data_IF_878383759335
#
_entry.id   IF_878383759335
#
_cell.length_a   1.000
_cell.length_b   1.000
_cell.length_c   1.000
_cell.angle_alpha   90.00
_cell.angle_beta   90.00
_cell.angle_gamma   90.00
#
_symmetry.space_group_name_H-M   'P 1'
#
loop_
_entity.id
_entity.type
_entity.pdbx_description
1 polymer ?
#
# COMPACT_ATOMS: atom_id res chain seq x y z
N UNK A 1 -12.76 8.18 20.05
CA UNK A 1 -11.86 8.03 18.56
C UNK A 1 -11.02 6.67 18.80
N UNK A 2 -11.41 6.30 17.45
CA UNK A 2 -10.36 4.58 17.61
C UNK A 2 -9.17 5.06 17.49
N UNK A 3 -8.76 4.29 18.52
CA UNK A 3 -7.07 4.30 18.53
C UNK A 3 -6.39 4.44 17.07
N UNK A 4 -5.77 5.77 16.60
CA UNK A 4 -5.36 5.23 14.95
C UNK A 4 -4.04 4.45 15.25
N UNK A 5 -3.53 4.36 16.36
CA UNK A 5 -2.68 3.16 16.34
C UNK A 5 -3.56 1.68 16.33
N UNK A 6 -4.51 1.13 16.56
CA UNK A 6 -5.31 0.30 15.96
C UNK A 6 -5.43 0.09 14.90
N UNK A 7 -5.55 1.00 14.18
CA UNK A 7 -5.99 1.06 12.63
C UNK A 7 -4.59 0.44 11.76
N UNK A 8 -3.69 1.54 12.47
CA UNK A 8 -2.28 0.97 11.69
C UNK A 8 -2.21 -0.59 12.07
N UNK A 9 -1.97 -1.14 13.39
CA UNK A 9 -1.26 -2.42 13.32
C UNK A 9 -2.14 -3.54 13.51
N UNK A 10 -3.49 -3.34 13.58
CA UNK A 10 -4.48 -4.72 13.91
C UNK A 10 -5.01 -5.17 12.72
N UNK A 11 -4.33 -4.34 10.79
CA UNK A 11 -4.55 -5.59 9.94
C UNK A 11 -3.25 -6.67 10.01
N UNK A 12 -2.48 -6.05 10.13
CA UNK A 12 -0.68 -6.97 10.10
C UNK A 12 -1.00 -8.57 10.85
N UNK A 13 -2.34 -8.61 11.92
CA UNK A 13 -2.76 -9.94 11.97
C UNK A 13 -3.17 -10.56 11.79
N UNK A 14 -3.42 -10.08 10.65
CA UNK A 14 -4.10 -11.43 9.41
C UNK A 14 -3.07 -11.77 8.59
N UNK A 15 -1.53 -11.69 8.61
CA UNK A 15 -0.14 -12.14 8.31
C UNK A 15 -0.26 -13.45 8.97
N UNK A 16 -0.53 -13.43 10.84
CA UNK A 16 -0.81 -14.57 11.82
C UNK A 16 -1.52 -15.59 11.21
N UNK A 17 -2.64 -15.11 10.58
CA UNK A 17 -3.79 -16.26 10.30
C UNK A 17 -3.87 -16.69 8.89
N UNK A 18 -2.95 -16.00 8.07
CA UNK A 18 -2.47 -16.51 6.28
C UNK A 18 -1.24 -16.72 6.20
N UNK A 19 -0.49 -17.56 7.02
CA UNK A 19 1.38 -17.69 7.07
C UNK A 19 1.44 -18.04 5.88
N UNK A 20 0.72 -18.65 5.03
CA UNK A 20 1.10 -19.70 3.64
C UNK A 20 0.86 -18.23 2.54
N UNK A 21 -0.33 -18.17 2.75
CA UNK A 21 -0.38 -16.94 1.72
C UNK A 21 -0.04 -15.60 1.67
N UNK A 22 0.45 -15.14 2.74
CA UNK A 22 1.36 -14.26 2.63
C UNK A 22 2.93 -14.64 2.32
N UNK A 23 3.44 -16.32 2.51
CA UNK A 23 4.76 -16.04 2.53
C UNK A 23 4.86 -16.54 0.91
N UNK A 24 3.81 -16.96 0.19
CA UNK A 24 3.79 -17.22 -1.44
C UNK A 24 4.11 -15.76 -1.59
N UNK A 25 2.55 -14.97 -1.61
CA UNK A 25 2.60 -13.63 -2.01
C UNK A 25 3.61 -12.65 -1.95
N UNK A 26 4.36 -12.75 -0.53
CA UNK A 26 5.86 -12.11 -0.29
C UNK A 26 6.66 -12.45 -1.25
N UNK A 27 7.18 -13.98 -1.48
CA UNK A 27 7.94 -14.63 -2.15
C UNK A 27 7.91 -13.92 -3.96
N UNK A 28 6.48 -13.92 -4.01
CA UNK A 28 5.72 -13.68 -5.49
C UNK A 28 6.61 -12.04 -5.71
N UNK A 29 5.68 -11.55 -4.88
CA UNK A 29 5.70 -10.04 -5.25
C UNK A 29 7.09 -8.94 -4.77
N UNK A 30 7.66 -9.54 -3.71
CA UNK A 30 8.59 -8.99 -3.14
C UNK A 30 9.93 -9.24 -3.52
N UNK A 31 9.99 -11.13 -3.31
CA UNK A 31 11.24 -11.07 -3.52
C UNK A 31 11.94 -10.92 -5.18
N UNK A 32 10.45 -12.24 -5.83
CA UNK A 32 10.59 -12.32 -7.07
C UNK A 32 10.78 -10.86 -8.01
N UNK A 33 9.81 -9.96 -7.55
CA UNK A 33 9.58 -8.68 -7.84
C UNK A 33 11.75 -7.68 -7.81
N UNK A 34 12.19 -8.36 -6.84
CA UNK A 34 13.82 -7.98 -6.93
C UNK A 34 14.85 -8.95 -7.80
N UNK A 35 14.10 -9.63 -8.64
CA UNK A 35 15.22 -10.16 -9.47
C UNK A 35 16.20 -9.86 -10.34
N UNK A 36 15.68 -8.67 -10.70
CA UNK A 36 16.52 -7.94 -11.74
C UNK A 36 17.57 -7.09 -10.98
N UNK A 37 17.98 -6.78 -9.64
CA UNK A 37 18.38 -5.87 -8.35
C UNK A 37 19.60 -7.42 -8.56
N UNK A 38 18.78 -8.71 -7.99
CA UNK A 38 19.58 -9.84 -7.37
C UNK A 38 20.61 -10.32 -8.75
N UNK A 39 20.03 -10.14 -9.97
CA UNK A 39 20.83 -10.75 -11.07
C UNK A 39 22.09 -9.93 -11.10
N UNK A 40 22.11 -8.40 -11.43
CA UNK A 40 22.65 -7.48 -11.92
C UNK A 40 23.89 -7.13 -10.78
N UNK A 41 23.45 -7.72 -9.62
CA UNK A 41 24.59 -8.12 -7.96
C UNK A 41 25.09 -9.75 -8.57
N UNK A 42 24.62 -10.40 -8.49
CA UNK A 42 25.34 -11.55 -9.11
C UNK A 42 26.33 -11.20 -10.16
N UNK A 43 25.60 -10.78 -11.09
CA UNK A 43 26.80 -10.91 -12.60
C UNK A 43 27.80 -9.97 -11.90
N UNK A 44 27.67 -8.72 -10.91
CA UNK A 44 28.76 -8.05 -11.17
C UNK A 44 29.49 -8.28 -10.09
N UNK A 45 29.17 -9.42 -9.04
CA UNK A 45 30.01 -9.91 -8.06
C UNK A 45 30.89 -10.55 -8.80
N UNK A 46 30.15 -11.83 -9.28
CA UNK A 46 30.55 -13.01 -10.36
C UNK A 46 31.59 -12.81 -10.94
N UNK A 47 31.79 -11.51 -11.47
CA UNK A 47 32.44 -11.06 -12.40
C UNK A 47 33.67 -10.31 -12.14
N UNK A 48 34.18 -10.01 -10.59
CA UNK A 48 35.03 -9.91 -9.61
C UNK A 48 35.34 -8.40 -9.83
N UNK A 49 34.72 -7.70 -10.59
CA UNK A 49 34.72 -6.18 -10.56
C UNK A 49 34.09 -5.04 -9.68
N UNK A 50 33.35 -5.60 -8.58
CA UNK A 50 32.43 -4.64 -7.90
C UNK A 50 32.74 -5.66 -6.12
N UNK A 51 32.78 -4.84 -4.98
CA UNK A 51 32.36 -5.36 -3.69
C UNK A 51 30.52 -5.09 -3.56
N UNK A 52 29.56 -5.62 -3.05
CA UNK A 52 28.39 -5.82 -2.25
C UNK A 52 28.18 -4.19 -2.22
N UNK A 53 28.44 -3.21 -1.86
CA UNK A 53 28.47 -1.72 -1.49
C UNK A 53 28.15 -1.24 -2.62
N UNK A 54 29.20 -1.65 -3.62
CA UNK A 54 29.51 -1.10 -5.21
C UNK A 54 28.52 -1.38 -5.93
N UNK A 55 27.50 -2.23 -5.94
CA UNK A 55 26.85 -2.96 -6.92
C UNK A 55 25.26 -2.58 -6.38
N UNK A 56 25.00 -2.12 -5.01
CA UNK A 56 24.03 -1.49 -4.22
C UNK A 56 23.95 -0.20 -4.62
N UNK A 57 25.01 0.80 -4.77
CA UNK A 57 25.49 2.06 -4.89
C UNK A 57 25.23 1.77 -6.65
N UNK A 58 25.21 1.32 -6.99
CA UNK A 58 25.21 1.41 -8.87
C UNK A 58 23.68 1.44 -8.92
N UNK A 59 23.23 0.26 -8.41
CA UNK A 59 21.75 -0.11 -8.73
C UNK A 59 20.93 1.58 -7.73
N UNK A 60 21.60 2.00 -6.86
CA UNK A 60 20.86 2.79 -6.20
C UNK A 60 20.82 4.76 -7.49
N UNK A 61 22.10 4.83 -7.47
CA UNK A 61 22.31 5.65 -8.90
C UNK A 61 21.06 5.67 -10.34
N UNK A 62 21.19 4.22 -10.73
CA UNK A 62 20.14 3.86 -12.03
C UNK A 62 18.75 4.36 -11.27
N UNK A 63 18.08 4.88 -10.46
CA UNK A 63 16.91 4.77 -9.83
C UNK A 63 16.33 3.32 -9.73
N UNK A 64 17.03 2.55 -9.72
CA UNK A 64 16.36 0.90 -10.04
C UNK A 64 15.28 0.81 -8.55
N UNK A 65 15.58 1.20 -7.00
CA UNK A 65 14.83 1.31 -6.19
C UNK A 65 13.54 2.19 -6.25
N UNK A 66 13.74 3.08 -6.73
CA UNK A 66 12.69 3.93 -6.82
C UNK A 66 11.99 3.10 -8.06
N UNK A 67 12.05 2.60 -9.31
CA UNK A 67 11.35 1.64 -10.43
C UNK A 67 10.01 0.74 -9.07
N UNK A 68 11.09 -0.03 -8.58
CA UNK A 68 10.54 -0.84 -7.96
C UNK A 68 9.40 -0.82 -6.91
N UNK A 69 10.05 0.14 -6.25
CA UNK A 69 8.81 1.16 -5.16
C UNK A 69 7.63 1.42 -6.44
N UNK A 70 7.81 2.15 -7.23
CA UNK A 70 6.51 2.34 -8.10
C UNK A 70 5.65 1.71 -8.62
N UNK A 71 6.68 0.46 -9.09
CA UNK A 71 5.97 -1.02 -9.44
C UNK A 71 4.78 -1.69 -8.96
N UNK A 72 6.07 -1.66 -7.40
CA UNK A 72 4.75 -2.11 -6.53
C UNK A 72 3.75 -1.62 -5.88
N UNK A 73 4.00 -0.23 -5.67
CA UNK A 73 3.18 0.40 -5.40
C UNK A 73 1.86 0.63 -6.15
N UNK A 74 2.06 0.40 -7.46
CA UNK A 74 1.00 0.48 -8.44
C UNK A 74 0.23 -1.15 -8.34
N UNK A 75 1.36 -2.65 -8.74
CA UNK A 75 0.52 -3.65 -8.08
C UNK A 75 -0.20 -3.67 -6.93
N UNK A 76 -0.57 -3.08 -5.95
CA UNK A 76 -1.71 -3.01 -5.18
C UNK A 76 -2.49 -2.43 -5.20
N UNK A 77 -2.37 -1.36 -5.78
CA UNK A 77 -3.54 -0.60 -6.49
C UNK A 77 -4.65 -0.88 -6.92
N UNK A 78 -4.33 -2.01 -8.08
CA UNK A 78 -5.38 -2.41 -8.45
C UNK A 78 -6.42 -3.48 -7.68
N UNK A 79 -5.77 -4.60 -6.86
CA UNK A 79 -6.20 -5.03 -6.09
C UNK A 79 -7.40 -4.69 -5.06
N UNK A 80 -6.88 -3.55 -4.95
CA UNK A 80 -7.62 -2.71 -3.68
C UNK A 80 -8.38 -2.02 -4.32
N UNK A 81 -8.69 -1.26 -5.43
CA UNK A 81 -9.74 -0.95 -6.39
C UNK A 81 -10.87 -1.65 -6.47
N UNK A 82 -10.63 -3.21 -6.61
CA UNK A 82 -11.37 -3.93 -7.14
C UNK A 82 -11.80 -4.80 -5.95
N UNK A 83 -11.45 -4.58 -5.08
CA UNK A 83 -11.97 -4.56 -3.62
C UNK A 83 -12.63 -3.74 -2.85
N UNK A 84 -12.74 -2.31 -3.34
CA UNK A 84 -13.41 -1.64 -3.18
C UNK A 84 -14.60 -1.64 -4.17
N UNK A 85 -14.93 -1.71 -5.23
CA UNK A 85 -16.08 -1.86 -6.16
C UNK A 85 -16.93 -2.87 -6.49
N UNK A 86 -16.21 -3.93 -6.38
CA UNK A 86 -16.81 -4.84 -6.32
C UNK A 86 -17.49 -5.51 -5.38
N UNK A 87 -17.12 -5.92 -4.10
CA UNK A 87 -17.80 -6.09 -3.03
C UNK A 87 -18.85 -5.33 -2.26
N UNK A 88 -20.08 -6.08 -2.14
CA UNK A 88 -21.06 -4.47 -2.03
C UNK A 88 -21.67 -5.41 -0.98
N UNK A 89 -22.14 -4.74 0.34
CA UNK A 89 -21.42 -3.79 0.69
C UNK A 89 -20.29 -3.81 1.06
N UNK A 90 -19.38 -2.90 0.74
CA UNK A 90 -17.98 -2.46 1.53
C UNK A 90 -17.58 -2.46 2.93
N UNK A 91 -17.02 -3.89 2.87
CA UNK A 91 -16.40 -3.35 4.69
C UNK A 91 -15.38 -2.87 4.18
N UNK A 92 -14.79 -2.09 5.50
CA UNK A 92 -13.87 -1.56 6.11
C UNK A 92 -13.59 -0.42 4.65
N UNK A 93 -14.70 0.31 4.19
CA UNK A 93 -14.06 1.29 3.24
C UNK A 93 -13.39 2.54 3.59
N UNK A 94 -13.05 2.93 4.86
CA UNK A 94 -12.40 3.51 5.53
C UNK A 94 -10.95 3.45 4.96
N UNK A 95 -10.84 2.22 5.79
CA UNK A 95 -9.63 1.84 6.07
C UNK A 95 -9.03 1.29 4.11
N UNK A 96 -9.58 0.37 3.76
CA UNK A 96 -8.69 0.83 2.21
C UNK A 96 -8.53 1.99 1.51
N UNK A 97 -9.86 2.94 1.65
CA UNK A 97 -9.39 4.44 0.83
C UNK A 97 -8.43 5.26 1.59
N UNK A 98 -7.79 5.27 2.76
CA UNK A 98 -6.93 5.34 3.06
C UNK A 98 -5.50 4.61 2.42
N UNK A 99 -5.63 3.47 2.56
CA UNK A 99 -4.55 2.71 2.22
C UNK A 99 -4.03 3.00 0.64
N UNK A 100 -5.42 3.59 -0.24
CA UNK A 100 -5.23 3.58 -1.38
C UNK A 100 -4.53 5.31 -1.77
N UNK A 101 -5.05 6.00 -0.94
CA UNK A 101 -4.60 7.36 -0.86
C UNK A 101 -2.93 7.52 -0.60
N UNK A 102 -2.76 6.84 0.56
CA UNK A 102 -1.16 6.44 1.14
C UNK A 102 -0.18 6.13 0.13
N UNK A 103 -1.19 4.81 -0.64
CA UNK A 103 0.00 4.66 -1.65
C UNK A 103 -0.42 5.56 -3.23
N UNK A 104 -1.24 5.85 -3.25
CA UNK A 104 -1.27 6.99 -4.54
C UNK A 104 -0.40 8.08 -4.13
N UNK A 105 -0.07 8.76 -2.97
CA UNK A 105 1.03 10.13 -2.69
C UNK A 105 2.62 9.29 -2.77
N UNK A 106 2.49 8.44 -2.02
CA UNK A 106 3.89 7.46 -2.14
C UNK A 106 4.68 7.41 -3.17
N UNK A 107 3.41 6.76 -4.58
CA UNK A 107 3.66 6.46 -5.80
C UNK A 107 4.28 7.91 -6.36
N UNK A 108 3.45 8.63 -6.25
CA UNK A 108 3.91 10.20 -6.99
C UNK A 108 4.67 10.58 -6.45
N UNK A 109 5.59 10.89 -5.23
CA UNK A 109 6.44 10.97 -4.54
C UNK A 109 7.74 10.19 -4.79
N UNK A 110 7.80 9.14 -5.34
CA UNK A 110 8.83 8.34 -5.62
C UNK A 110 8.98 8.39 -6.80
N UNK A 111 8.01 8.61 -7.81
CA UNK A 111 8.22 9.05 -9.32
C UNK A 111 8.53 10.59 -9.40
N UNK A 112 8.46 11.50 -8.62
CA UNK A 112 9.25 12.85 -8.56
C UNK A 112 10.41 12.48 -8.35
N UNK A 113 11.04 11.47 -7.34
CA UNK A 113 12.35 11.55 -6.62
C UNK A 113 13.33 10.88 -7.82
N UNK A 114 12.45 9.71 -8.54
CA UNK A 114 13.12 9.41 -9.57
C UNK A 114 13.24 10.04 -11.05
N UNK A 115 12.71 11.03 -10.93
CA UNK A 115 12.61 12.38 -11.94
C UNK A 115 13.73 12.77 -12.06
N UNK A 116 14.53 13.18 -10.73
CA UNK A 116 15.58 13.95 -9.99
C UNK A 116 17.01 12.66 -10.44
N UNK A 117 16.81 11.72 -10.31
CA UNK A 117 17.80 11.09 -10.32
C UNK A 117 18.72 11.20 -11.41
N UNK A 118 20.28 11.10 -11.00
CA UNK A 118 21.14 11.43 -12.43
C UNK A 118 21.64 9.99 -12.97
N UNK A 119 20.85 10.32 -14.43
CA UNK A 119 20.74 9.01 -15.84
C UNK A 119 22.18 8.85 -16.43
N UNK A 120 22.74 9.65 -15.91
CA UNK A 120 24.52 9.43 -17.02
C UNK A 120 25.43 9.56 -15.65
N UNK A 121 25.81 8.53 -15.24
CA UNK A 121 27.10 8.40 -14.43
C UNK A 121 28.07 7.48 -15.51
N UNK A 122 29.02 7.57 -15.75
CA UNK A 122 30.06 7.24 -16.39
C UNK A 122 31.06 6.35 -15.07
N UNK A 123 31.30 5.35 -15.31
CA UNK A 123 31.64 3.98 -14.72
C UNK A 123 32.99 4.31 -14.23
N UNK A 124 33.95 4.54 -15.21
CA UNK A 124 35.40 5.79 -14.71
C UNK A 124 35.01 6.56 -13.53
N UNK A 125 34.26 7.22 -13.61
CA UNK A 125 34.06 8.34 -12.30
C UNK A 125 33.78 7.54 -10.97
N UNK A 126 33.32 6.68 -10.61
CA UNK A 126 33.00 6.01 -9.65
C UNK A 126 34.11 5.39 -8.87
N UNK A 127 35.24 4.98 -9.52
CA UNK A 127 36.54 4.61 -8.94
C UNK A 127 37.04 5.23 -7.46
N UNK A 128 36.44 6.73 -7.65
CA UNK A 128 36.98 7.51 -7.54
C UNK A 128 36.11 8.33 -6.26
N UNK A 129 34.57 7.72 -6.26
CA UNK A 129 33.70 8.81 -5.27
C UNK A 129 33.85 7.34 -4.10
N UNK A 130 33.44 8.46 -2.89
CA UNK A 130 32.99 8.16 -1.54
C UNK A 130 31.45 7.36 -2.05
N UNK A 131 31.30 6.40 -1.68
CA UNK A 131 30.09 5.02 -1.97
C UNK A 131 29.32 5.84 -0.51
N UNK A 132 28.02 7.14 -0.72
CA UNK A 132 27.36 6.94 0.02
C UNK A 132 26.03 6.35 -0.43
N UNK A 133 25.21 5.59 -0.02
CA UNK A 133 23.83 4.59 0.41
C UNK A 133 23.10 5.97 -0.20
N UNK A 134 22.21 5.90 -1.18
CA UNK A 134 21.08 7.07 -0.95
C UNK A 134 19.49 6.60 -0.16
N UNK A 135 19.71 7.11 0.93
CA UNK A 135 18.64 6.87 1.87
C UNK A 135 17.45 7.29 1.64
N UNK A 136 17.37 8.33 0.72
CA UNK A 136 16.16 8.31 0.14
C UNK A 136 15.31 7.17 -0.63
N UNK A 137 16.25 6.64 -1.41
CA UNK A 137 16.14 5.36 -2.27
C UNK A 137 15.79 4.28 -1.61
N UNK A 138 16.14 3.95 -0.28
CA UNK A 138 15.73 3.13 0.25
C UNK A 138 14.69 2.98 1.42
N UNK A 139 14.80 4.45 1.82
CA UNK A 139 13.36 4.71 2.38
C UNK A 139 12.26 4.41 1.45
N UNK A 140 11.98 4.60 0.34
CA UNK A 140 10.98 4.40 -0.64
C UNK A 140 11.04 3.02 -0.56
N UNK A 141 11.95 2.26 -1.07
CA UNK A 141 11.68 0.61 -0.77
C UNK A 141 11.59 0.36 0.48
N UNK A 142 11.64 0.35 1.73
CA UNK A 142 11.18 -0.12 2.66
C UNK A 142 9.55 0.36 2.60
N UNK A 143 9.18 1.68 2.58
CA UNK A 143 8.08 2.12 2.74
C UNK A 143 7.00 1.13 1.27
N UNK A 144 7.51 1.32 0.53
CA UNK A 144 6.48 0.66 -0.66
C UNK A 144 6.68 -0.53 0.02
N UNK A 145 7.04 -1.48 1.06
CA UNK A 145 7.09 -2.55 0.84
C UNK A 145 6.41 -3.05 2.23
N UNK A 146 6.48 -1.81 3.43
CA UNK A 146 5.27 -2.08 4.14
C UNK A 146 3.90 -1.61 3.76
N UNK A 147 3.96 -0.55 3.07
CA UNK A 147 2.62 -0.15 2.50
C UNK A 147 2.03 -1.67 1.58
N UNK A 148 2.79 -2.05 0.98
CA UNK A 148 2.24 -3.22 -0.03
C UNK A 148 1.70 -4.68 1.18
N UNK A 149 2.55 -5.06 2.03
CA UNK A 149 2.22 -5.54 3.39
C UNK A 149 1.02 -5.19 4.16
N UNK A 150 0.79 -3.86 4.14
CA UNK A 150 -0.37 -3.52 4.91
C UNK A 150 -1.55 -3.74 3.77
N UNK A 151 -1.49 -2.98 2.48
CA UNK A 151 -2.26 -3.62 1.42
C UNK A 151 -2.87 -4.90 1.53
N UNK A 152 -2.19 -5.83 1.53
CA UNK A 152 -2.09 -7.30 1.66
C UNK A 152 -2.99 -7.83 2.47
N UNK A 153 -2.94 -7.10 3.43
CA UNK A 153 -3.52 -7.29 5.03
C UNK A 153 -5.34 -6.54 4.91
N UNK A 154 -5.33 -5.54 4.72
CA UNK A 154 -6.56 -4.71 4.38
C UNK A 154 -7.53 -5.35 3.27
N UNK A 155 -6.74 -5.87 2.49
CA UNK A 155 -7.58 -6.84 1.55
C UNK A 155 -8.30 -7.83 2.35
N UNK A 156 -7.97 -8.54 2.95
CA UNK A 156 -8.30 -10.14 3.60
C UNK A 156 -8.87 -9.62 5.01
N UNK A 157 -8.81 -8.50 5.64
CA UNK A 157 -9.53 -8.51 6.67
C UNK A 157 -10.77 -8.92 6.38
N UNK A 158 -11.98 -8.49 5.17
CA UNK A 158 -13.03 -9.50 5.64
C UNK A 158 -13.03 -10.69 5.40
N UNK A 159 -12.00 -11.49 5.55
CA UNK A 159 -11.90 -13.07 5.54
C UNK A 159 -12.23 -13.29 6.87
N UNK A 160 -12.35 -12.34 7.61
CA UNK A 160 -12.95 -12.52 9.58
C UNK A 160 -12.93 -11.48 10.22
N UNK A 161 -14.33 -11.13 9.22
CA UNK A 161 -14.52 -9.83 9.95
C UNK A 161 -15.33 -9.90 11.18
N UNK A 162 -15.61 -11.12 11.99
CA UNK A 162 -16.13 -10.61 13.19
C UNK A 162 -14.90 -10.25 14.32
N UNK A 163 -13.88 -11.29 14.25
CA UNK A 163 -12.84 -10.53 14.52
C UNK A 163 -12.06 -9.03 14.72
N UNK A 164 -12.68 -8.56 13.52
CA UNK A 164 -12.09 -7.40 12.85
C UNK A 164 -13.10 -5.89 12.79
N UNK A 165 -14.61 -6.34 13.25
CA UNK A 165 -15.26 -5.60 12.94
C UNK A 165 -15.71 -4.52 13.11
N UNK A 166 -14.33 -4.32 14.36
CA UNK A 166 -14.25 -2.85 15.15
C UNK A 166 -14.03 -1.90 14.11
N UNK A 167 -12.92 -2.25 13.64
CA UNK A 167 -12.28 -1.33 12.37
C UNK A 167 -13.05 -1.02 11.12
N UNK A 168 -14.37 -1.74 11.10
CA UNK A 168 -15.06 -1.03 10.38
C UNK A 168 -15.75 -0.43 10.67
N UNK A 169 -15.80 0.82 9.89
CA UNK A 169 -16.60 2.06 9.25
C UNK A 169 -17.89 1.79 8.90
N UNK A 170 -18.76 0.75 9.01
CA UNK A 170 -19.65 0.97 8.93
C UNK A 170 -20.86 1.94 8.42
N UNK A 171 -20.02 2.89 7.40
CA UNK A 171 -20.58 4.06 7.01
C UNK A 171 -22.21 3.94 6.19
N UNK A 172 -22.19 3.19 5.03
CA UNK A 172 -23.16 3.00 4.14
C UNK A 172 -24.63 2.65 5.23
N UNK A 173 -24.44 1.40 6.14
CA UNK A 173 -25.57 1.27 7.20
C UNK A 173 -25.71 2.20 8.16
N UNK A 174 -24.65 3.27 8.58
CA UNK A 174 -25.14 4.53 9.14
C UNK A 174 -25.76 5.56 8.11
N UNK A 175 -25.50 5.68 7.18
CA UNK A 175 -26.23 6.70 6.01
C UNK A 175 -27.07 6.28 5.48
N UNK A 176 -27.37 4.70 5.70
CA UNK A 176 -28.74 4.53 5.19
C UNK A 176 -29.93 4.47 5.78
N UNK A 177 -29.18 4.42 7.72
CA UNK A 177 -29.97 4.21 8.79
C UNK A 177 -30.63 5.92 8.97
N UNK A 178 -29.49 6.98 8.69
CA UNK A 178 -29.93 8.45 8.52
C UNK A 178 -30.98 8.00 7.38
N UNK A 179 -30.45 8.16 6.32
CA UNK A 179 -31.74 8.11 5.73
C UNK A 179 -32.96 7.69 5.70
N UNK A 180 -33.44 6.69 6.45
CA UNK A 180 -34.55 6.15 6.65
C UNK A 180 -34.92 6.92 7.84
N UNK A 181 -34.23 7.24 8.93
CA UNK A 181 -34.52 7.64 9.76
C UNK A 181 -34.92 9.32 9.68
N UNK A 182 -34.43 10.21 8.56
CA UNK A 182 -34.93 11.30 7.94
C UNK A 182 -35.95 11.50 7.24
N UNK A 183 -36.69 9.85 6.64
CA UNK A 183 -37.60 9.52 5.42
C UNK A 183 -38.39 9.19 6.63
N UNK A 184 -38.51 8.65 7.87
CA UNK A 184 -39.59 8.18 8.73
C UNK A 184 -39.73 9.60 9.44
N UNK A 185 -39.05 10.72 9.59
CA UNK A 185 -39.41 11.79 10.52
C UNK A 185 -40.42 12.39 9.47
N UNK A 186 -39.65 12.85 8.45
CA UNK A 186 -40.49 13.48 6.99
C UNK A 186 -41.61 12.88 6.64
N UNK A 187 -42.19 11.51 6.79
CA UNK A 187 -43.44 11.02 6.96
C UNK A 187 -44.41 11.41 8.20
N UNK A 188 -43.78 11.36 9.37
CA UNK A 188 -44.27 11.90 10.37
C UNK A 188 -44.92 13.20 9.97
N UNK A 189 -43.83 13.91 9.79
CA UNK A 189 -44.25 15.58 9.17
C UNK A 189 -45.20 15.98 8.47
N UNK A 190 -45.05 14.93 7.98
CA UNK A 190 -47.16 14.68 7.02
C UNK A 190 -48.20 14.40 7.77
N UNK A 191 -48.83 14.33 8.62
CA UNK A 191 -49.58 13.65 9.35
C UNK A 191 -49.83 14.99 10.18
N UNK A 192 -50.99 15.90 10.54
CA UNK A 192 -51.12 16.61 11.64
C UNK A 192 -51.78 15.76 12.92
N UNK A 193 -51.88 16.79 13.79
CA UNK A 193 -52.09 16.42 15.26
C UNK A 193 -53.50 15.36 15.09
N UNK A 194 -54.22 15.16 13.94
CA UNK A 194 -55.83 14.38 13.86
C UNK A 194 -55.09 13.51 12.91
N UNK A 195 -54.33 13.20 12.17
CA UNK A 195 -53.79 12.29 11.85
C UNK A 195 -54.26 12.42 10.02
N UNK A 196 -54.43 13.54 9.97
CA UNK A 196 -54.81 13.62 8.01
C UNK A 196 -53.17 13.77 7.28
N UNK A 197 -53.18 13.23 6.17
CA UNK A 197 -52.12 13.62 5.60
C UNK A 197 -51.90 15.34 4.64
N UNK A 198 -50.85 15.78 4.89
CA UNK A 198 -50.92 17.21 4.28
C UNK A 198 -50.56 17.32 2.95
#
# INVERSE_FOLDING_TARGET
MKNIWQLSTKPFEVISENKLIFFTWFLFTILAGQIGVISNFIIRVINGNLSFSQSLFLDSINGSFYTYSIALLASVLGPLFVNLIENHPTKFKSIKILTIIVSIFTLFFAGVFYSSSPNDINIEKLKNLTYNIDWWQLTFLLLSIIISVYSFSVIRLENNYDKYKELDDNFASKDDAKVDEMNNKTEDLKTDSKGNKI
#
